data_IF_067725103029
#
_entry.id   IF_067725103029
#
_cell.length_a   1.000
_cell.length_b   1.000
_cell.length_c   1.000
_cell.angle_alpha   90.00
_cell.angle_beta   90.00
_cell.angle_gamma   90.00
#
_symmetry.space_group_name_H-M   'P 1'
#
loop_
_entity.id
_entity.type
_entity.pdbx_description
1 polymer ?
#
# COMPACT_ATOMS: atom_id res chain seq x y z
N UNK A 1 -27.67 55.04 -4.03
CA UNK A 1 -27.88 56.32 -2.70
C UNK A 1 -28.54 55.25 -1.54
N UNK A 2 -28.00 55.23 -0.48
CA UNK A 2 -28.13 54.65 0.69
C UNK A 2 -27.15 53.01 0.60
N UNK A 3 -26.06 53.40 1.44
CA UNK A 3 -25.60 53.66 2.65
C UNK A 3 -25.26 52.15 3.69
N UNK A 4 -24.49 51.19 3.61
CA UNK A 4 -23.38 50.60 4.33
C UNK A 4 -23.85 50.31 5.26
N UNK A 5 -23.29 49.49 6.21
CA UNK A 5 -23.08 48.99 7.53
C UNK A 5 -22.31 47.69 7.61
N UNK A 6 -20.99 47.73 7.88
CA UNK A 6 -20.18 47.03 8.21
C UNK A 6 -20.12 45.79 9.37
N UNK A 7 -20.21 44.92 9.73
CA UNK A 7 -20.09 44.28 11.38
C UNK A 7 -19.36 42.97 11.18
N UNK A 8 -18.08 43.59 11.40
CA UNK A 8 -16.53 42.94 11.49
C UNK A 8 -16.77 42.02 12.79
N UNK A 9 -17.11 40.77 12.97
CA UNK A 9 -16.62 39.87 14.36
C UNK A 9 -14.99 39.80 14.51
N UNK A 10 -14.82 40.21 15.75
CA UNK A 10 -13.74 40.15 16.32
C UNK A 10 -13.73 38.75 16.67
N UNK A 11 -12.38 38.02 16.82
CA UNK A 11 -11.70 37.04 17.49
C UNK A 11 -11.52 37.49 18.67
N UNK A 12 -11.89 36.19 19.57
CA UNK A 12 -11.45 36.19 20.94
C UNK A 12 -11.16 34.75 21.92
N UNK A 13 -10.04 34.79 21.99
CA UNK A 13 -9.53 33.37 22.47
C UNK A 13 -9.91 33.48 23.77
N UNK A 14 -10.31 32.18 24.26
CA UNK A 14 -10.53 31.72 25.58
C UNK A 14 -9.42 30.80 26.10
N UNK A 15 -8.77 31.03 26.61
CA UNK A 15 -8.20 29.79 27.22
C UNK A 15 -8.45 29.46 28.68
N UNK A 16 -8.88 28.79 28.76
CA UNK A 16 -9.61 28.03 30.28
C UNK A 16 -8.95 26.57 30.98
N UNK A 17 -7.68 27.07 31.19
CA UNK A 17 -6.86 25.88 31.95
C UNK A 17 -7.91 26.17 33.58
N UNK A 18 -8.15 25.11 34.31
CA UNK A 18 -8.86 24.99 35.68
C UNK A 18 -10.47 25.19 35.93
N UNK A 19 -10.72 23.78 36.01
CA UNK A 19 -12.41 23.70 36.44
C UNK A 19 -11.93 22.34 37.33
N UNK A 20 -12.38 22.56 38.75
CA UNK A 20 -11.91 21.48 39.87
C UNK A 20 -12.79 20.39 39.72
N UNK A 21 -11.98 18.91 39.47
CA UNK A 21 -12.59 17.62 39.88
C UNK A 21 -13.17 16.91 40.68
N UNK A 22 -14.78 17.04 40.53
CA UNK A 22 -15.71 16.48 41.51
C UNK A 22 -15.92 15.06 40.76
N UNK A 23 -15.12 14.03 41.85
CA UNK A 23 -15.19 12.51 41.55
C UNK A 23 -16.85 12.40 42.48
N UNK A 24 -17.03 11.36 41.38
CA UNK A 24 -18.79 10.40 42.78
C UNK A 24 -18.13 9.34 43.34
N UNK A 25 -17.82 9.32 44.73
CA UNK A 25 -17.58 7.75 45.50
C UNK A 25 -18.92 7.13 45.02
N UNK A 26 -18.88 6.22 44.50
CA UNK A 26 -19.83 5.09 44.86
C UNK A 26 -19.51 3.14 45.31
N UNK A 27 -19.81 3.48 46.15
CA UNK A 27 -19.92 1.96 47.32
C UNK A 27 -20.23 0.89 46.53
N UNK A 28 -19.53 -0.14 45.96
CA UNK A 28 -20.22 -1.25 45.75
C UNK A 28 -20.25 -2.23 46.66
N UNK A 29 -21.47 -2.85 47.12
CA UNK A 29 -21.34 -4.05 48.68
C UNK A 29 -20.98 -5.26 47.23
N UNK A 30 -20.04 -6.18 47.92
CA UNK A 30 -19.68 -7.32 47.42
C UNK A 30 -20.32 -8.37 48.00
N UNK A 31 -21.30 -9.02 47.47
CA UNK A 31 -22.18 -10.40 47.76
C UNK A 31 -21.64 -11.25 47.24
N UNK A 32 -20.75 -12.22 48.05
CA UNK A 32 -20.61 -13.38 47.62
C UNK A 32 -21.65 -14.60 46.93
N UNK A 33 -21.75 -15.34 46.50
CA UNK A 33 -22.52 -17.02 46.00
C UNK A 33 -22.38 -17.62 46.68
N UNK A 34 -22.87 -18.46 47.69
CA UNK A 34 -22.74 -20.02 48.79
C UNK A 34 -23.04 -20.93 47.75
N UNK A 35 -22.08 -21.92 47.22
CA UNK A 35 -22.43 -23.03 46.47
C UNK A 35 -22.29 -24.28 47.47
N UNK A 36 -24.05 -24.42 47.40
CA UNK A 36 -24.16 -25.83 47.88
C UNK A 36 -23.65 -27.23 46.97
N UNK A 37 -23.18 -28.11 47.83
CA UNK A 37 -22.46 -29.38 47.36
C UNK A 37 -23.71 -30.44 47.29
N UNK A 38 -23.72 -31.01 45.88
CA UNK A 38 -24.58 -31.77 45.64
C UNK A 38 -23.80 -33.44 45.61
N UNK A 39 -23.94 -34.35 46.06
CA UNK A 39 -23.54 -35.77 46.54
C UNK A 39 -23.93 -36.28 45.36
N UNK A 40 -23.16 -36.79 44.31
CA UNK A 40 -23.81 -38.18 43.49
C UNK A 40 -23.16 -39.56 43.79
N UNK A 41 -23.75 -40.50 44.37
CA UNK A 41 -23.07 -42.24 44.49
C UNK A 41 -22.50 -42.89 43.22
N UNK A 42 -21.47 -43.40 43.53
CA UNK A 42 -20.41 -43.88 42.17
C UNK A 42 -21.40 -45.70 41.49
N UNK A 43 -21.25 -45.46 40.71
CA UNK A 43 -21.65 -46.68 39.39
C UNK A 43 -20.04 -47.27 39.14
N UNK A 44 -20.69 -48.75 39.09
CA UNK A 44 -19.25 -49.65 38.54
C UNK A 44 -18.53 -49.66 37.48
N UNK A 45 -17.22 -49.50 37.16
CA UNK A 45 -16.32 -49.97 35.81
C UNK A 45 -16.95 -50.95 35.05
N UNK A 46 -17.12 -50.68 33.89
CA UNK A 46 -17.44 -51.77 32.37
C UNK A 46 -15.93 -51.49 31.65
N UNK A 47 -15.26 -52.17 31.33
CA UNK A 47 -13.61 -51.63 30.56
C UNK A 47 -14.25 -52.21 29.07
N UNK A 48 -13.87 -51.69 28.21
CA UNK A 48 -13.78 -50.70 27.17
C UNK A 48 -14.05 -51.68 25.50
N UNK A 49 -15.16 -52.26 25.07
CA UNK A 49 -15.38 -51.70 23.77
C UNK A 49 -15.08 -50.83 22.68
N UNK A 50 -13.78 -51.29 21.46
CA UNK A 50 -14.01 -50.37 20.49
C UNK A 50 -14.71 -50.01 19.59
N UNK A 51 -15.14 -49.64 19.61
CA UNK A 51 -16.12 -49.09 18.66
C UNK A 51 -15.38 -47.56 18.11
N UNK A 52 -14.51 -47.54 16.69
CA UNK A 52 -13.94 -46.77 15.81
C UNK A 52 -15.03 -45.74 15.73
N UNK A 53 -15.16 -44.87 16.56
CA UNK A 53 -16.40 -44.01 16.24
C UNK A 53 -15.60 -43.49 14.29
N UNK A 54 -16.61 -43.81 13.56
CA UNK A 54 -16.44 -43.07 12.04
C UNK A 54 -16.95 -41.34 12.57
N UNK A 55 -15.86 -40.50 13.11
CA UNK A 55 -15.90 -39.16 13.51
C UNK A 55 -16.50 -38.52 12.04
N UNK A 56 -17.51 -38.38 12.13
CA UNK A 56 -17.80 -37.29 10.57
C UNK A 56 -16.44 -36.49 10.23
N UNK A 57 -15.76 -36.64 9.10
CA UNK A 57 -14.60 -35.78 8.97
C UNK A 57 -15.21 -34.31 9.41
N UNK A 58 -15.20 -33.79 10.48
CA UNK A 58 -15.46 -31.75 10.15
C UNK A 58 -14.76 -31.54 9.41
N UNK A 59 -14.96 -31.41 7.58
CA UNK A 59 -14.50 -30.74 6.87
C UNK A 59 -15.01 -29.33 7.21
N UNK A 60 -13.60 -28.53 8.06
CA UNK A 60 -13.69 -27.57 8.04
C UNK A 60 -14.06 -26.95 7.01
N UNK A 61 -15.17 -26.16 6.41
CA UNK A 61 -15.56 -25.42 5.46
C UNK A 61 -14.28 -23.73 5.71
N UNK A 62 -13.88 -24.02 4.32
CA UNK A 62 -12.81 -22.92 4.38
C UNK A 62 -13.44 -22.16 3.57
N UNK A 63 -14.75 -22.08 3.77
CA UNK A 63 -16.15 -21.04 3.32
C UNK A 63 -16.63 -20.15 4.08
N UNK A 64 -15.50 -19.97 5.07
CA UNK A 64 -15.76 -19.06 5.99
C UNK A 64 -17.12 -18.95 7.30
N UNK A 65 -16.40 -18.60 8.78
CA UNK A 65 -16.99 -18.75 9.99
C UNK A 65 -18.13 -17.81 10.42
N UNK A 66 -18.33 -16.87 9.46
CA UNK A 66 -18.77 -15.74 10.12
C UNK A 66 -18.58 -15.13 11.17
N UNK A 67 -17.16 -15.68 11.99
CA UNK A 67 -16.57 -15.03 12.86
C UNK A 67 -15.96 -13.36 12.67
N UNK A 68 -16.17 -12.60 13.76
CA UNK A 68 -15.71 -10.86 13.94
C UNK A 68 -14.27 -11.45 13.26
N UNK A 69 -14.07 -9.81 12.54
CA UNK A 69 -12.72 -10.16 12.30
C UNK A 69 -12.23 -8.85 13.16
N UNK A 70 -10.67 -8.79 13.83
CA UNK A 70 -9.95 -7.70 13.73
C UNK A 70 -10.51 -6.05 13.78
N UNK A 71 -10.35 -5.19 14.38
CA UNK A 71 -10.99 -3.98 13.77
C UNK A 71 -9.82 -3.35 13.41
N UNK A 72 -10.22 -2.73 11.48
CA UNK A 72 -9.01 -2.15 11.44
C UNK A 72 -8.81 -0.39 11.42
N UNK A 73 -7.55 0.33 11.64
CA UNK A 73 -7.84 1.55 12.16
C UNK A 73 -8.06 2.60 11.16
N UNK A 74 -8.34 2.31 10.10
CA UNK A 74 -8.95 3.47 9.30
C UNK A 74 -10.09 3.73 9.48
N UNK A 75 -10.86 5.44 8.85
CA UNK A 75 -11.96 5.52 9.13
C UNK A 75 -13.16 4.63 8.11
N UNK A 76 -13.89 4.90 8.80
CA UNK A 76 -15.42 3.90 7.52
C UNK A 76 -16.08 4.99 7.30
N UNK A 77 -16.17 5.26 5.84
CA UNK A 77 -17.32 6.50 5.13
C UNK A 77 -18.46 6.81 5.86
N UNK A 78 -18.92 7.62 5.82
CA UNK A 78 -20.72 7.49 6.81
C UNK A 78 -21.37 6.69 6.24
N UNK A 79 -21.58 6.43 4.89
CA UNK A 79 -21.62 5.44 4.45
C UNK A 79 -21.04 4.53 3.89
N UNK A 80 -21.31 2.76 4.30
CA UNK A 80 -19.89 1.78 4.45
C UNK A 80 -20.65 1.30 2.60
N UNK A 81 -20.26 1.74 2.05
CA UNK A 81 -20.34 1.19 0.36
C UNK A 81 -19.09 1.21 -0.46
N UNK A 82 -19.06 0.54 -1.38
CA UNK A 82 -17.70 0.65 -2.16
C UNK A 82 -17.31 2.11 -3.01
N UNK A 83 -19.17 3.17 -3.17
CA UNK A 83 -18.62 4.55 -4.01
C UNK A 83 -18.27 5.54 -3.23
N UNK A 84 -18.81 5.48 -1.65
CA UNK A 84 -18.54 6.29 -0.69
C UNK A 84 -17.08 6.21 -0.13
N UNK A 85 -16.18 4.97 -0.06
CA UNK A 85 -14.99 4.25 -0.13
C UNK A 85 -13.87 5.34 -1.22
N UNK A 86 -14.03 5.13 -2.29
CA UNK A 86 -13.29 6.02 -3.29
C UNK A 86 -13.62 7.48 -3.42
N UNK A 87 -14.42 8.07 -2.63
CA UNK A 87 -14.92 9.36 -2.79
C UNK A 87 -14.77 10.15 -1.37
N UNK A 88 -14.73 9.70 -0.27
CA UNK A 88 -14.76 9.91 1.22
C UNK A 88 -13.12 10.68 1.43
N UNK A 89 -13.29 12.13 1.96
CA UNK A 89 -12.70 12.72 2.05
C UNK A 89 -11.51 12.00 3.11
N UNK A 90 -11.98 11.54 4.21
CA UNK A 90 -11.78 10.58 5.20
C UNK A 90 -10.48 9.66 4.58
N UNK A 91 -10.74 9.22 3.45
CA UNK A 91 -9.75 8.49 3.04
C UNK A 91 -8.22 9.00 2.17
N UNK A 92 -8.84 10.28 0.98
CA UNK A 92 -8.66 10.97 0.33
C UNK A 92 -7.63 12.04 1.07
N UNK A 93 -7.89 12.56 2.02
CA UNK A 93 -7.22 13.95 2.23
C UNK A 93 -5.91 13.43 3.51
N UNK A 94 -5.66 12.15 4.03
CA UNK A 94 -4.51 11.60 4.68
C UNK A 94 -3.56 11.18 3.36
N UNK A 95 -3.92 10.81 1.67
CA UNK A 95 -2.96 10.52 1.18
C UNK A 95 -2.52 11.66 -0.01
N UNK A 96 -3.27 12.75 0.09
CA UNK A 96 -3.03 14.01 -0.22
C UNK A 96 -2.32 14.89 0.44
N UNK A 97 -2.10 14.74 1.86
CA UNK A 97 -1.53 15.01 2.37
C UNK A 97 0.03 14.78 3.03
N UNK A 98 -0.15 13.51 2.87
CA UNK A 98 1.26 12.44 3.48
C UNK A 98 2.28 13.01 2.66
N UNK A 99 3.58 13.26 3.30
CA UNK A 99 4.76 13.89 3.06
C UNK A 99 5.73 12.12 2.42
N UNK A 100 6.59 13.05 1.37
CA UNK A 100 7.27 11.85 0.65
C UNK A 100 8.38 11.49 1.57
N UNK A 101 8.92 10.27 2.13
CA UNK A 101 9.85 10.24 2.97
C UNK A 101 11.25 10.08 2.37
N UNK A 102 12.03 10.77 3.13
CA UNK A 102 13.85 11.10 2.51
C UNK A 102 14.28 9.46 2.20
N UNK A 103 15.09 10.08 0.62
CA UNK A 103 15.24 8.87 0.24
C UNK A 103 14.55 8.52 -0.47
N UNK A 104 13.30 8.36 -0.93
CA UNK A 104 11.98 8.31 -1.59
C UNK A 104 11.65 9.62 -2.81
N UNK A 105 11.27 8.86 -3.77
CA UNK A 105 10.28 9.80 -4.86
C UNK A 105 8.76 9.35 -4.73
N UNK A 106 7.85 10.36 -5.19
CA UNK A 106 6.64 10.09 -5.09
C UNK A 106 6.43 9.01 -6.54
N UNK A 107 5.80 7.86 -6.73
CA UNK A 107 5.74 7.29 -7.94
C UNK A 107 4.18 8.12 -8.60
N UNK A 108 3.53 7.96 -7.42
CA UNK A 108 1.99 8.40 -7.91
C UNK A 108 0.92 8.77 -6.57
N UNK A 109 0.14 9.00 -6.33
CA UNK A 109 -0.46 10.07 -5.21
C UNK A 109 -2.09 9.66 -5.24
N UNK A 110 -2.50 8.95 -4.34
CA UNK A 110 -4.27 9.21 -4.12
C UNK A 110 -4.83 8.49 -5.28
N UNK A 111 -4.28 7.03 -5.61
CA UNK A 111 -5.00 6.22 -6.57
C UNK A 111 -5.80 5.52 -5.74
N UNK A 112 -6.78 4.72 -6.77
CA UNK A 112 -8.12 4.08 -6.30
C UNK A 112 -8.14 2.52 -6.48
N UNK A 113 -6.62 2.30 -6.28
CA UNK A 113 -6.09 0.76 -6.99
C UNK A 113 -4.62 1.04 -5.88
N UNK A 114 -4.09 -0.33 -5.61
CA UNK A 114 -2.86 -0.70 -5.09
C UNK A 114 -1.91 -0.92 -6.35
N UNK A 115 -0.43 -1.00 -5.77
CA UNK A 115 0.69 -1.13 -7.17
C UNK A 115 0.51 -3.02 -7.67
N UNK A 116 0.79 -2.89 -8.44
CA UNK A 116 1.19 -4.56 -8.70
C UNK A 116 2.28 -4.98 -9.57
N UNK A 117 3.12 -5.26 -8.46
CA UNK A 117 4.33 -6.26 -9.30
C UNK A 117 5.16 -7.07 -9.06
N UNK A 118 5.91 -7.81 -9.60
CA UNK A 118 6.72 -8.95 -10.01
C UNK A 118 7.05 -9.08 -7.98
N UNK A 119 8.33 -8.14 -7.50
CA UNK A 119 9.06 -8.67 -6.26
C UNK A 119 7.61 -8.03 -5.16
N UNK A 120 6.71 -8.65 -4.98
CA UNK A 120 6.19 -8.69 -3.89
C UNK A 120 6.93 -9.32 -2.11
N UNK A 121 7.15 -8.20 -1.26
CA UNK A 121 7.20 -8.81 -0.30
C UNK A 121 6.86 -8.77 1.51
N UNK A 122 5.43 -8.53 1.05
CA UNK A 122 4.50 -8.75 2.02
C UNK A 122 3.80 -7.67 2.54
N UNK A 123 3.34 -7.32 3.26
CA UNK A 123 2.27 -6.23 3.43
C UNK A 123 2.65 -6.20 5.41
N UNK A 124 2.64 -5.01 6.02
CA UNK A 124 2.07 -4.16 7.20
C UNK A 124 0.88 -3.81 7.36
N UNK A 125 -0.29 -4.31 8.26
CA UNK A 125 -1.54 -3.07 8.46
C UNK A 125 -0.92 -2.04 9.79
N UNK A 126 -1.28 -1.29 9.65
CA UNK A 126 -0.74 0.45 10.08
C UNK A 126 -1.64 0.81 10.97
N UNK A 127 -1.41 1.66 12.22
CA UNK A 127 -2.37 1.97 12.71
C UNK A 127 -3.17 3.47 12.39
N UNK A 128 -1.94 3.79 11.44
CA UNK A 128 -2.26 5.47 10.95
C UNK A 128 -1.51 5.31 9.45
N UNK A 129 -1.83 6.35 9.05
CA UNK A 129 -1.82 6.27 7.36
C UNK A 129 -0.19 7.63 7.55
N UNK A 130 1.05 6.55 7.67
CA UNK A 130 2.43 6.81 8.29
C UNK A 130 2.93 6.73 7.05
N UNK A 131 3.94 7.36 6.51
CA UNK A 131 5.01 7.12 5.37
C UNK A 131 6.30 6.47 5.94
N UNK A 132 6.56 7.23 7.09
CA UNK A 132 7.42 7.29 8.02
C UNK A 132 7.49 6.09 8.74
N UNK A 133 6.62 5.16 9.36
CA UNK A 133 5.74 3.98 9.53
C UNK A 133 6.55 3.17 8.37
N UNK A 134 5.59 3.55 6.93
CA UNK A 134 6.17 2.16 6.39
C UNK A 134 7.62 1.96 5.46
N UNK A 135 7.71 3.10 5.72
CA UNK A 135 9.45 3.28 5.04
C UNK A 135 10.03 2.40 5.75
N UNK A 136 10.21 2.69 7.45
CA UNK A 136 11.21 2.13 8.54
C UNK A 136 10.88 0.34 8.26
N UNK A 137 9.43 0.16 8.04
CA UNK A 137 8.91 -1.18 7.77
C UNK A 137 9.72 -1.62 6.01
N UNK A 138 9.72 -1.06 5.35
CA UNK A 138 10.62 -1.37 4.01
C UNK A 138 12.63 -1.35 4.69
N UNK A 139 12.88 -0.72 5.37
CA UNK A 139 14.47 -0.31 5.65
C UNK A 139 14.53 -1.71 6.47
N UNK A 140 13.76 -2.18 7.29
CA UNK A 140 13.95 -2.87 7.86
C UNK A 140 13.64 -4.33 7.27
N UNK A 141 13.08 -4.60 6.21
CA UNK A 141 13.06 -5.74 5.47
C UNK A 141 14.55 -5.86 4.52
N UNK A 142 14.99 -7.47 4.72
CA UNK A 142 16.37 -7.87 4.24
C UNK A 142 17.62 -7.33 5.63
N UNK A 143 16.69 -6.96 6.77
CA UNK A 143 18.07 -7.11 7.78
C UNK A 143 18.20 -8.03 8.87
N UNK A 144 16.62 -8.91 8.71
CA UNK A 144 16.79 -10.43 9.45
C UNK A 144 16.97 -11.47 9.20
N UNK A 145 17.30 -11.19 7.59
CA UNK A 145 17.51 -12.66 6.97
C UNK A 145 18.93 -12.87 6.98
N UNK A 146 19.98 -11.98 7.51
CA UNK A 146 21.61 -11.94 7.22
C UNK A 146 22.04 -11.99 8.89
N UNK A 147 20.83 -11.80 9.43
CA UNK A 147 21.23 -12.55 10.95
C UNK A 147 20.63 -13.58 11.23
N UNK A 148 21.41 -14.78 10.86
CA UNK A 148 20.89 -16.04 11.20
C UNK A 148 20.77 -15.99 12.40
N UNK A 149 19.99 -16.68 13.30
CA UNK A 149 19.43 -17.36 14.30
C UNK A 149 20.55 -17.37 15.26
N UNK A 150 20.88 -16.02 16.44
CA UNK A 150 21.97 -16.15 17.51
C UNK A 150 22.17 -17.85 18.13
N UNK A 151 23.29 -18.06 17.52
CA UNK A 151 23.38 -18.99 17.96
C UNK A 151 23.66 -18.70 19.55
N UNK A 152 23.11 -19.75 20.63
CA UNK A 152 23.58 -19.30 22.54
C UNK A 152 24.39 -19.71 22.51
N UNK A 153 25.78 -18.77 22.38
CA UNK A 153 27.08 -17.97 22.71
C UNK A 153 27.10 -18.98 24.28
N UNK A 154 27.91 -19.84 23.61
CA UNK A 154 28.62 -20.77 25.02
C UNK A 154 29.92 -19.45 25.41
N UNK A 155 30.09 -20.03 26.55
CA UNK A 155 31.12 -19.05 26.89
C UNK A 155 32.39 -19.08 26.39
N UNK A 156 32.89 -18.22 25.62
CA UNK A 156 33.88 -17.76 25.42
C UNK A 156 34.95 -17.44 25.82
N UNK A 157 35.57 -18.21 27.02
CA UNK A 157 37.00 -17.16 27.78
C UNK A 157 37.98 -16.23 26.77
N UNK A 158 38.14 -15.19 26.85
CA UNK A 158 39.16 -14.51 25.88
C UNK A 158 40.39 -14.66 26.06
N UNK A 159 41.00 -15.26 25.44
CA UNK A 159 42.74 -15.50 25.86
C UNK A 159 43.52 -13.89 25.53
N UNK A 160 44.25 -13.61 26.77
CA UNK A 160 44.94 -12.41 26.86
C UNK A 160 45.80 -12.55 25.66
N UNK A 161 45.54 -11.13 24.85
CA UNK A 161 46.99 -11.18 23.78
C UNK A 161 46.24 -10.74 22.45
N UNK A 162 45.04 -9.98 22.94
CA UNK A 162 44.77 -8.97 21.25
C UNK A 162 45.18 -7.75 21.24
N UNK A 163 46.08 -8.16 19.91
CA UNK A 163 46.58 -7.14 19.11
C UNK A 163 45.97 -5.99 18.96
N UNK A 164 45.96 -4.78 19.25
CA UNK A 164 45.20 -3.79 18.84
C UNK A 164 45.98 -2.89 17.25
N UNK A 165 46.77 -3.31 16.91
CA UNK A 165 47.35 -2.55 15.41
C UNK A 165 46.08 -3.36 14.43
N UNK A 166 45.61 -4.27 14.69
CA UNK A 166 44.90 -4.96 13.17
C UNK A 166 44.06 -3.52 13.27
N UNK A 167 43.86 -2.48 12.45
CA UNK A 167 42.55 -2.13 12.17
C UNK A 167 41.90 -3.31 11.35
N UNK A 168 40.43 -3.46 11.60
CA UNK A 168 39.29 -4.29 11.12
C UNK A 168 39.14 -3.73 9.58
N UNK A 169 40.02 -4.80 8.47
CA UNK A 169 39.51 -4.42 7.04
C UNK A 169 38.22 -4.77 6.75
N UNK A 170 37.51 -5.13 7.73
CA UNK A 170 36.08 -5.02 7.86
C UNK A 170 34.82 -3.87 7.14
N UNK A 171 35.22 -3.84 5.62
CA UNK A 171 34.07 -2.81 5.18
C UNK A 171 33.07 -3.62 5.75
N UNK A 172 32.03 -2.85 6.63
CA UNK A 172 30.61 -2.87 6.75
C UNK A 172 30.23 -3.01 5.76
N UNK A 173 29.83 -4.22 4.89
CA UNK A 173 29.05 -4.19 3.69
C UNK A 173 27.62 -3.61 4.67
N UNK A 174 27.15 -3.04 3.97
CA UNK A 174 25.72 -1.84 4.85
C UNK A 174 24.77 -2.94 3.91
N UNK A 175 23.88 -3.44 4.57
CA UNK A 175 22.66 -4.66 4.18
C UNK A 175 22.17 -4.27 2.78
N UNK A 176 22.49 -4.99 1.86
CA UNK A 176 21.54 -4.45 0.80
C UNK A 176 20.27 -4.49 0.51
N UNK A 177 19.77 -3.18 0.65
CA UNK A 177 18.20 -2.84 0.94
C UNK A 177 17.32 -3.88 -0.40
N UNK A 178 16.61 -4.86 0.18
CA UNK A 178 16.16 -5.40 -0.51
C UNK A 178 14.64 -4.93 -0.94
N UNK A 179 13.77 -4.41 -0.13
CA UNK A 179 12.86 -3.05 -0.30
C UNK A 179 13.14 -2.09 -1.13
N UNK A 180 12.72 -1.99 -2.42
CA UNK A 180 13.14 -0.91 -2.86
C UNK A 180 11.91 0.19 -3.62
N UNK A 181 10.60 -0.53 -3.04
CA UNK A 181 9.74 0.54 -3.32
C UNK A 181 8.44 0.01 -2.23
N UNK A 182 6.95 0.87 -2.25
CA UNK A 182 6.49 0.60 -1.26
C UNK A 182 5.13 1.41 -1.78
N UNK A 183 4.25 1.00 -1.24
CA UNK A 183 2.63 1.77 -1.73
C UNK A 183 1.43 1.66 -0.29
N UNK A 184 1.44 2.78 0.81
CA UNK A 184 0.30 2.81 1.15
C UNK A 184 -0.91 3.02 0.81
N UNK A 185 -1.46 2.21 1.46
CA UNK A 185 -3.11 2.31 1.20
C UNK A 185 -4.38 2.07 2.20
N UNK A 186 -5.52 2.47 2.05
CA UNK A 186 -6.66 2.07 2.59
C UNK A 186 -7.25 1.19 1.93
N UNK A 187 -7.80 -0.01 2.90
CA UNK A 187 -8.66 -1.54 1.66
C UNK A 187 -9.72 -1.20 2.54
N UNK A 188 -10.82 -1.85 1.91
CA UNK A 188 -12.36 -2.38 2.35
C UNK A 188 -12.82 -3.13 2.43
N UNK A 189 -12.48 -3.83 3.73
CA UNK A 189 -12.29 -5.46 4.23
C UNK A 189 -13.28 -5.57 4.93
N UNK A 190 -14.42 -7.00 4.73
CA UNK A 190 -15.21 -7.41 5.43
C UNK A 190 -14.96 -7.25 7.32
N UNK A 191 -15.92 -7.04 8.03
CA UNK A 191 -15.65 -7.11 9.59
C UNK A 191 -16.20 -8.45 10.12
N UNK A 192 -15.87 -9.49 9.28
CA UNK A 192 -16.01 -10.77 9.82
C UNK A 192 -15.54 -11.80 8.71
N UNK A 193 -15.84 -13.34 8.90
CA UNK A 193 -15.04 -13.94 7.95
C UNK A 193 -16.34 -14.04 6.53
N UNK A 194 -16.29 -13.83 5.92
CA UNK A 194 -17.59 -14.11 5.01
C UNK A 194 -17.56 -15.24 4.78
N UNK A 195 -18.91 -16.55 4.29
CA UNK A 195 -19.44 -17.35 4.23
C UNK A 195 -20.90 -17.11 3.72
N UNK A 196 -21.18 -18.74 3.48
CA UNK A 196 -22.25 -19.21 2.80
C UNK A 196 -24.00 -18.58 3.52
N UNK A 197 -23.56 -18.57 4.86
CA UNK A 197 -24.77 -17.71 5.48
C UNK A 197 -24.65 -16.67 5.90
N UNK A 198 -23.31 -16.21 5.65
CA UNK A 198 -22.99 -14.91 5.90
C UNK A 198 -22.15 -14.16 4.50
N UNK A 199 -22.90 -13.35 3.66
CA UNK A 199 -22.65 -13.23 2.45
C UNK A 199 -21.62 -11.59 2.13
N UNK A 200 -22.23 -10.89 3.24
CA UNK A 200 -22.28 -9.65 3.08
C UNK A 200 -21.75 -8.98 4.74
N UNK A 201 -21.41 -8.33 5.26
CA UNK A 201 -20.90 -7.17 6.01
C UNK A 201 -21.19 -5.84 6.12
N UNK A 202 -20.74 -5.42 7.31
CA UNK A 202 -20.24 -4.17 7.90
C UNK A 202 -18.64 -4.07 7.59
N UNK A 203 -17.98 -2.86 6.86
CA UNK A 203 -16.70 -2.87 6.53
C UNK A 203 -15.92 -2.86 7.79
N UNK A 204 -14.47 -2.95 7.68
CA UNK A 204 -13.71 -2.56 8.53
C UNK A 204 -12.14 -2.02 7.43
N UNK A 205 -11.89 -0.79 7.55
CA UNK A 205 -10.64 -0.29 7.28
C UNK A 205 -9.25 -0.30 7.31
N UNK A 206 -8.63 -1.47 6.58
CA UNK A 206 -7.45 -1.45 6.75
C UNK A 206 -6.31 -0.81 6.55
N UNK A 207 -5.33 -0.11 6.91
CA UNK A 207 -4.13 0.84 6.54
C UNK A 207 -3.02 -0.37 5.97
N UNK A 208 -3.21 -0.29 4.85
CA UNK A 208 -1.68 -1.91 4.56
C UNK A 208 -0.69 -0.49 3.77
N UNK A 209 0.67 -1.25 4.20
CA UNK A 209 1.80 -0.65 3.70
C UNK A 209 2.70 -1.81 3.08
N UNK A 210 2.16 -2.23 2.04
CA UNK A 210 2.98 -3.00 0.93
C UNK A 210 4.05 -2.74 0.71
N UNK A 211 4.97 -3.55 0.43
CA UNK A 211 6.22 -3.55 0.37
C UNK A 211 6.80 -4.44 -1.00
N UNK A 212 7.60 -3.96 -1.40
CA UNK A 212 8.38 -4.35 -3.22
C UNK A 212 10.18 -4.09 -3.15
N UNK A 213 9.90 -5.44 -3.72
CA UNK A 213 11.71 -5.63 -3.91
C UNK A 213 12.41 -4.94 -5.36
N UNK A 214 11.35 -4.42 -6.12
CA UNK A 214 11.54 -3.51 -7.55
C UNK A 214 11.51 -2.25 -7.19
N UNK A 215 12.56 -1.53 -7.88
CA UNK A 215 12.96 -0.17 -7.79
C UNK A 215 11.58 0.65 -8.89
N UNK A 216 11.31 0.50 -9.89
CA UNK A 216 10.65 0.77 -11.11
C UNK A 216 9.15 1.00 -10.46
N UNK A 217 8.99 1.23 -9.63
CA UNK A 217 7.23 1.54 -9.36
C UNK A 217 7.20 3.14 -10.45
N UNK A 218 5.92 2.94 -10.78
CA UNK A 218 5.26 3.83 -12.26
C UNK A 218 3.72 3.92 -11.61
N UNK A 219 2.79 4.47 -12.22
CA UNK A 219 1.46 5.26 -12.09
C UNK A 219 0.80 4.45 -12.76
N UNK A 220 1.09 3.67 -13.90
CA UNK A 220 0.29 3.25 -14.43
C UNK A 220 0.37 1.37 -14.13
N UNK A 221 1.03 1.00 -13.15
CA UNK A 221 1.42 -0.14 -12.25
C UNK A 221 0.21 -0.20 -10.96
N UNK A 222 -0.44 0.82 -10.78
CA UNK A 222 -1.58 0.89 -9.50
C UNK A 222 -3.01 0.46 -9.89
N UNK A 223 -2.83 -0.46 -10.77
CA UNK A 223 -4.50 -1.38 -11.40
C UNK A 223 -5.28 -2.40 -10.29
N UNK A 224 -4.74 -2.76 -8.94
CA UNK A 224 -5.50 -3.47 -8.33
C UNK A 224 -6.46 -2.82 -7.29
N UNK A 225 -7.36 -2.67 -8.27
CA UNK A 225 -8.70 -1.89 -7.55
C UNK A 225 -9.23 -2.65 -6.47
N UNK A 226 -8.78 -3.72 -6.04
CA UNK A 226 -9.75 -4.83 -5.35
C UNK A 226 -10.40 -5.66 -6.05
N UNK A 227 -11.21 -6.89 -4.85
CA UNK A 227 -11.97 -7.84 -5.64
C UNK A 227 -13.73 -8.15 -4.71
N UNK A 228 -13.87 -8.91 -5.61
CA UNK A 228 -15.70 -9.30 -4.78
C UNK A 228 -15.04 -10.72 -4.10
N UNK A 229 -15.77 -10.49 -3.17
CA UNK A 229 -15.48 -11.53 -2.11
C UNK A 229 -17.41 -11.89 -1.70
N UNK A 230 -17.71 -12.78 -2.03
CA UNK A 230 -18.97 -13.21 -1.63
C UNK A 230 -20.00 -12.13 -1.83
N UNK A 231 -21.08 -11.41 -1.49
CA UNK A 231 -21.74 -10.25 -1.79
C UNK A 231 -21.08 -9.05 -1.33
N UNK A 232 -19.49 -9.28 -0.59
CA UNK A 232 -19.27 -7.59 0.07
C UNK A 232 -18.16 -7.22 -1.54
N UNK A 233 -17.60 -6.00 -1.89
CA UNK A 233 -16.70 -5.16 -2.29
C UNK A 233 -15.45 -5.43 -1.92
N UNK A 234 -14.43 -5.66 -1.53
CA UNK A 234 -13.11 -5.35 -1.70
C UNK A 234 -12.53 -4.26 -2.35
N UNK A 235 -12.51 -3.19 -2.00
CA UNK A 235 -11.87 -1.87 -2.44
C UNK A 235 -11.02 -1.31 -2.08
N UNK A 236 -9.91 -0.63 -2.89
CA UNK A 236 -8.58 0.31 -2.77
C UNK A 236 -8.74 1.80 -2.84
N UNK A 237 -8.16 2.49 -2.02
CA UNK A 237 -8.45 3.85 -2.23
C UNK A 237 -7.41 4.91 -1.44
N UNK A 238 -6.94 5.88 -2.24
CA UNK A 238 -5.88 6.41 -1.30
C UNK A 238 -4.86 6.03 -0.94
N UNK A 239 -4.10 5.15 -2.35
CA UNK A 239 -3.21 4.99 -2.28
C UNK A 239 -1.87 5.59 -3.13
N UNK A 240 -0.60 5.77 -2.17
CA UNK A 240 0.47 6.65 -2.72
C UNK A 240 2.00 5.27 -2.74
N UNK A 241 2.20 5.90 -3.99
CA UNK A 241 3.29 4.72 -3.97
C UNK A 241 4.54 5.79 -4.16
N UNK A 242 5.96 4.75 -3.58
CA UNK A 242 7.14 5.66 -3.26
C UNK A 242 7.81 4.37 -3.45
N UNK A 243 9.29 5.35 -4.43
CA UNK A 243 10.52 4.31 -4.84
C UNK A 243 11.53 4.86 -4.10
N UNK A 244 12.53 4.24 -4.12
CA UNK A 244 13.44 4.36 -3.07
C UNK A 244 14.54 5.08 -4.36
N UNK A 245 15.52 6.05 -4.32
CA UNK A 245 15.91 6.63 -5.04
C UNK A 245 15.50 8.15 -4.77
N UNK A 246 16.15 9.46 -4.57
CA UNK A 246 15.89 10.57 -5.33
C UNK A 246 15.36 10.97 -6.23
N UNK A 247 14.21 11.54 -7.11
CA UNK A 247 14.15 11.76 -8.23
C UNK A 247 15.49 12.38 -9.49
N UNK A 248 16.09 11.56 -9.30
CA UNK A 248 17.04 12.02 -10.83
C UNK A 248 16.41 12.91 -11.48
N UNK A 249 16.98 14.01 -11.53
CA UNK A 249 16.77 15.16 -12.54
C UNK A 249 16.82 14.54 -13.71
N UNK A 250 15.90 14.33 -14.50
CA UNK A 250 15.84 13.97 -16.15
C UNK A 250 16.60 14.60 -16.84
N UNK A 251 17.27 15.97 -16.55
CA UNK A 251 17.89 17.03 -16.85
C UNK A 251 19.59 16.77 -16.86
N UNK A 252 19.75 15.47 -16.27
CA UNK A 252 20.96 15.34 -16.22
C UNK A 252 21.41 13.85 -17.34
N UNK A 253 20.43 13.49 -17.69
CA UNK A 253 20.40 12.21 -18.09
C UNK A 253 20.64 12.49 -19.82
N UNK A 254 20.42 13.58 -20.61
CA UNK A 254 20.07 14.52 -21.67
C UNK A 254 21.32 14.99 -21.89
N UNK A 255 22.64 14.64 -21.37
CA UNK A 255 23.99 15.45 -21.73
C UNK A 255 24.76 14.14 -21.83
N UNK A 256 24.98 12.57 -22.10
CA UNK A 256 25.47 12.19 -22.55
C UNK A 256 24.91 10.91 -23.77
N UNK A 257 24.40 12.15 -24.52
CA UNK A 257 24.40 11.77 -26.33
C UNK A 257 24.82 13.06 -27.22
N UNK A 258 26.11 12.64 -27.23
CA UNK A 258 26.78 13.57 -28.53
C UNK A 258 25.76 13.71 -29.53
N UNK A 259 24.53 15.31 -29.50
CA UNK A 259 24.63 15.90 -30.27
C UNK A 259 25.38 16.50 -31.29
N UNK A 260 25.76 15.32 -32.17
CA UNK A 260 25.33 15.54 -34.09
C UNK A 260 24.14 15.96 -34.34
N UNK A 261 24.17 17.45 -34.02
CA UNK A 261 22.95 18.11 -35.30
C UNK A 261 23.45 17.31 -36.76
N UNK A 262 23.05 16.57 -37.40
CA UNK A 262 22.88 16.49 -38.76
C UNK A 262 21.70 16.79 -39.09
N UNK A 263 21.70 18.17 -40.52
CA UNK A 263 20.44 18.68 -40.79
C UNK A 263 19.66 18.00 -41.60
N UNK A 264 18.42 17.14 -40.94
CA UNK A 264 17.77 16.61 -42.26
C UNK A 264 16.45 16.95 -42.01
N UNK A 265 16.30 18.21 -42.83
CA UNK A 265 15.54 18.73 -43.47
C UNK A 265 15.44 18.87 -44.74
N UNK A 266 16.55 18.31 -45.44
CA UNK A 266 16.80 18.30 -47.20
C UNK A 266 16.53 17.13 -47.64
N UNK A 267 15.60 16.08 -47.45
CA UNK A 267 15.10 15.00 -48.57
C UNK A 267 14.00 14.87 -48.80
N UNK A 268 12.91 15.99 -48.25
CA UNK A 268 11.52 15.45 -49.36
C UNK A 268 10.94 16.33 -49.98
N UNK A 269 11.94 17.77 -50.14
CA UNK A 269 11.59 18.64 -50.98
C UNK A 269 12.46 18.00 -52.36
N UNK A 270 13.64 17.50 -52.04
CA UNK A 270 14.39 16.76 -53.64
C UNK A 270 13.58 16.02 -54.36
N UNK A 271 12.73 15.05 -53.71
CA UNK A 271 11.75 14.00 -54.39
C UNK A 271 10.90 14.52 -55.50
N UNK A 272 10.86 15.79 -55.29
CA UNK A 272 9.68 16.26 -56.71
C UNK A 272 10.23 16.73 -57.41
N UNK A 273 11.71 17.16 -57.46
CA UNK A 273 12.21 18.12 -58.30
C UNK A 273 12.88 16.82 -59.24
N UNK A 274 13.07 15.54 -58.80
CA UNK A 274 13.25 14.76 -60.05
C UNK A 274 12.60 13.75 -60.92
N UNK A 275 11.22 14.24 -60.75
CA UNK A 275 10.07 13.43 -61.14
C UNK A 275 9.89 14.15 -62.47
N UNK A 276 9.43 15.40 -62.17
CA UNK A 276 9.06 16.86 -63.40
C UNK A 276 9.99 17.52 -64.34
N UNK A 277 11.10 16.92 -64.65
CA UNK A 277 12.28 17.82 -65.18
C UNK A 277 12.92 17.61 -66.35
N UNK A 278 11.87 16.65 -67.19
CA UNK A 278 12.22 15.93 -68.32
C UNK A 278 11.20 15.43 -69.18
N UNK A 279 10.08 16.39 -69.90
CA UNK A 279 9.53 16.54 -71.39
C UNK A 279 9.22 18.42 -71.51
N UNK A 280 9.92 18.52 -72.06
CA UNK A 280 9.53 19.99 -72.48
C UNK A 280 10.99 20.63 -74.22
N UNK A 281 10.47 19.87 -75.08
CA UNK A 281 10.86 20.66 -75.71
C UNK A 281 11.08 19.72 -77.26
N UNK A 282 10.54 19.82 -78.54
CA UNK A 282 10.68 19.50 -79.78
C UNK A 282 9.73 18.12 -80.17
N UNK A 283 8.48 18.83 -80.69
CA UNK A 283 8.49 18.34 -81.86
C UNK A 283 7.00 18.74 -82.59
N UNK A 284 7.20 19.81 -83.75
CA UNK A 284 6.22 20.78 -84.18
C UNK A 284 6.11 19.55 -85.87
N UNK A 285 4.81 18.70 -86.03
CA UNK A 285 4.63 18.43 -87.61
C UNK A 285 3.63 17.24 -87.26
N UNK A 286 2.76 17.23 -87.85
CA UNK A 286 2.09 18.05 -89.06
C UNK A 286 0.11 17.36 -89.29
N UNK A 287 -0.19 18.30 -90.38
CA UNK A 287 -1.92 17.84 -90.18
C UNK A 287 -2.11 16.64 -90.86
N UNK A 288 -3.59 16.59 -90.54
CA UNK A 288 -4.65 15.60 -91.55
C UNK A 288 -5.46 14.29 -90.95
N UNK A 289 -6.41 13.99 -90.69
CA UNK A 289 -7.85 14.42 -91.76
C UNK A 289 -8.82 13.53 -91.45
N UNK A 290 -10.18 13.90 -90.99
CA UNK A 290 -11.49 13.56 -91.64
C UNK A 290 -11.42 12.45 -90.06
N UNK A 291 -12.73 12.06 -89.66
CA UNK A 291 -14.19 12.17 -90.74
C UNK A 291 -15.04 12.08 -89.08
N UNK A 292 -15.95 12.99 -89.48
CA UNK A 292 -17.57 12.95 -89.15
C UNK A 292 -18.29 12.24 -87.91
#
# INVERSE_FOLDING_TARGET
MADTTSLSLVAATLNVANIPTLTPKTTTIVTTPTTTLIMHSPTNPISPTINIPTTPVIVHNTQGDCLPQAPGYGPIPSEDNMHSFYTSPLLRSPALDATTPYGYSLAFREANASYIGTEYLGFYELQAYSTTECVSRCLGWGISATQGEPEPRSTLSFPEGFDFSATPTYTPTLPTQVCNSFNIYFERSPAINLGPECKNAGSRTIIKCALWGEGDMHKESATNTGYREWDFEVVIAGSNGYRYGSEENDNVKKSAGEKTVTLDIAMEAVRKIIVGGVVGLMIVGAMGILED
#
